data_IF_765199202905
#
_entry.id   IF_765199202905
#
_cell.length_a   1.000
_cell.length_b   1.000
_cell.length_c   1.000
_cell.angle_alpha   90.00
_cell.angle_beta   90.00
_cell.angle_gamma   90.00
#
_symmetry.space_group_name_H-M   'P 1'
#
loop_
_entity.id
_entity.type
_entity.pdbx_description
1 polymer ?
#
# COMPACT_ATOMS: atom_id res chain seq x y z
N UNK A 1 3.13 5.19 -14.78
CA UNK A 1 2.61 6.33 -14.34
C UNK A 1 3.45 6.41 -12.67
N UNK A 2 3.46 7.89 -12.75
CA UNK A 2 3.83 8.41 -11.41
C UNK A 2 2.87 8.42 -10.04
N UNK A 3 3.28 8.24 -8.80
CA UNK A 3 2.48 8.45 -7.89
C UNK A 3 3.22 8.98 -6.55
N UNK A 4 2.87 10.17 -5.98
CA UNK A 4 3.27 10.78 -5.11
C UNK A 4 2.49 11.43 -4.20
N UNK A 5 2.81 11.81 -3.34
CA UNK A 5 1.70 12.91 -2.51
C UNK A 5 2.22 12.55 -0.84
N UNK A 6 1.45 13.12 0.38
CA UNK A 6 1.74 13.23 1.74
C UNK A 6 0.18 13.28 2.02
N UNK A 7 0.18 12.82 3.44
CA UNK A 7 -0.69 12.51 4.29
C UNK A 7 -0.51 12.39 5.69
N UNK A 8 -1.39 13.21 6.96
CA UNK A 8 -0.62 13.31 8.19
C UNK A 8 -1.81 12.73 8.79
N UNK A 9 -0.87 11.58 9.48
CA UNK A 9 -1.33 10.53 10.24
C UNK A 9 -1.94 10.67 12.20
N UNK A 10 -2.59 10.64 12.42
CA UNK A 10 -2.52 11.18 13.96
C UNK A 10 -2.42 10.00 14.64
N UNK A 11 -0.89 9.70 14.89
CA UNK A 11 -0.14 8.92 15.63
C UNK A 11 1.59 9.10 15.49
N UNK A 12 2.44 8.63 16.42
CA UNK A 12 3.60 8.85 16.94
C UNK A 12 3.96 7.76 15.40
N UNK A 13 5.70 8.05 14.90
CA UNK A 13 5.98 7.63 13.92
C UNK A 13 6.50 5.85 14.07
N UNK A 14 6.68 5.68 15.96
CA UNK A 14 7.03 4.40 16.08
C UNK A 14 5.61 3.53 15.61
N UNK A 15 4.53 4.29 16.62
CA UNK A 15 3.38 3.26 16.05
C UNK A 15 3.00 2.94 15.12
N UNK A 16 3.31 4.03 13.70
CA UNK A 16 2.82 3.83 12.38
C UNK A 16 4.06 2.96 12.02
N UNK A 17 5.11 2.82 12.63
CA UNK A 17 5.98 2.04 11.85
C UNK A 17 5.45 0.29 11.82
N UNK A 18 5.44 0.68 13.15
CA UNK A 18 5.11 -1.00 13.83
C UNK A 18 3.74 -1.34 12.70
N UNK A 19 2.51 -0.97 12.86
CA UNK A 19 1.61 -1.09 11.90
C UNK A 19 2.10 -1.50 10.27
N UNK A 20 2.76 -0.58 10.00
CA UNK A 20 3.16 -0.86 8.79
C UNK A 20 3.98 -2.28 8.22
N UNK A 21 5.11 -2.64 9.54
CA UNK A 21 5.71 -4.02 9.84
C UNK A 21 4.87 -4.83 10.02
N UNK A 22 3.53 -4.79 10.68
CA UNK A 22 3.32 -6.13 11.20
C UNK A 22 2.04 -6.69 10.25
N UNK A 23 2.36 -8.10 9.95
CA UNK A 23 1.68 -8.59 8.81
C UNK A 23 0.54 -9.11 9.26
N UNK A 24 -0.14 -9.17 10.84
CA UNK A 24 -1.42 -9.29 10.90
C UNK A 24 -2.13 -7.32 10.41
N UNK A 25 -1.53 -6.70 11.05
CA UNK A 25 -2.38 -5.68 10.52
C UNK A 25 -2.47 -4.85 9.04
N UNK A 26 -1.28 -5.49 8.02
CA UNK A 26 -1.74 -5.13 6.76
C UNK A 26 -2.68 -5.66 6.34
N UNK A 27 -3.41 -6.43 6.63
CA UNK A 27 -4.78 -6.89 5.78
C UNK A 27 -5.67 -5.92 6.16
N UNK A 28 -5.67 -5.16 7.09
CA UNK A 28 -6.95 -4.52 7.61
C UNK A 28 -6.60 -3.21 7.02
N UNK A 29 -5.47 -2.58 6.44
CA UNK A 29 -5.48 -1.54 5.96
C UNK A 29 -5.28 -1.56 4.09
N UNK A 30 -4.25 -2.41 4.12
CA UNK A 30 -4.20 -2.66 2.45
C UNK A 30 -5.36 -3.34 1.78
N UNK A 31 -6.21 -2.42 0.79
CA UNK A 31 -7.24 -2.38 0.36
C UNK A 31 -7.40 -3.39 -0.55
N UNK A 32 -8.86 -4.69 -0.46
CA UNK A 32 -8.90 -5.63 -1.00
C UNK A 32 -7.83 -6.68 -0.72
N UNK A 33 -7.15 -6.78 -0.12
CA UNK A 33 -6.25 -7.84 -0.04
C UNK A 33 -6.88 -9.35 0.80
N UNK A 34 -6.82 -10.01 0.48
CA UNK A 34 -7.59 -11.25 1.01
C UNK A 34 -6.57 -12.65 1.42
N UNK A 35 -5.30 -12.59 0.69
CA UNK A 35 -4.36 -13.47 1.49
C UNK A 35 -2.87 -12.68 1.82
N UNK A 36 -2.28 -12.35 2.61
CA UNK A 36 -0.72 -12.48 3.16
C UNK A 36 -0.10 -13.02 3.88
N UNK A 37 0.78 -13.23 2.98
CA UNK A 37 1.48 -14.54 3.47
C UNK A 37 3.20 -14.26 3.72
N UNK A 38 3.70 -14.16 4.32
CA UNK A 38 5.63 -14.21 5.06
C UNK A 38 6.22 -15.10 4.43
N UNK A 39 6.73 -14.93 3.07
CA UNK A 39 7.83 -15.86 2.79
C UNK A 39 9.26 -15.79 2.80
N UNK A 40 9.47 -14.41 3.43
CA UNK A 40 11.05 -14.47 3.89
C UNK A 40 10.67 -13.46 5.32
N UNK A 41 12.12 -12.89 5.40
CA UNK A 41 12.39 -11.81 5.97
C UNK A 41 11.56 -10.73 6.05
N UNK A 42 12.04 -9.87 4.47
CA UNK A 42 11.02 -8.85 3.64
C UNK A 42 10.05 -9.35 2.80
N UNK A 43 9.79 -10.10 2.36
CA UNK A 43 9.43 -10.74 1.20
C UNK A 43 7.89 -11.24 1.46
N UNK A 44 7.04 -11.28 0.56
CA UNK A 44 5.59 -11.77 1.08
C UNK A 44 4.90 -12.23 -0.19
N UNK A 45 3.65 -12.40 -0.15
CA UNK A 45 2.65 -13.60 -1.10
C UNK A 45 1.54 -12.91 -0.87
N UNK A 46 1.11 -11.86 -1.87
CA UNK A 46 -0.58 -11.30 -1.30
C UNK A 46 -0.96 -11.77 -2.87
N UNK A 47 -2.76 -11.94 -2.40
CA UNK A 47 -3.64 -12.15 -3.10
C UNK A 47 -4.63 -10.52 -2.80
N UNK A 48 -5.20 -10.04 -3.77
CA UNK A 48 -5.67 -8.77 -4.49
C UNK A 48 -7.39 -9.13 -4.68
N UNK A 49 -7.97 -8.58 -3.84
CA UNK A 49 -9.51 -8.63 -5.14
C UNK A 49 -9.46 -7.21 -5.41
N UNK A 50 -9.49 -6.60 -6.43
CA UNK A 50 -9.64 -5.20 -6.92
C UNK A 50 -11.54 -5.22 -7.90
N UNK A 51 -12.24 -4.34 -7.27
CA UNK A 51 -13.80 -4.19 -7.97
C UNK A 51 -13.75 -2.64 -8.57
N UNK A 52 -13.59 -2.45 -9.03
CA UNK A 52 -13.42 -1.36 -10.01
C UNK A 52 -13.57 -1.20 -11.70
N UNK A 53 -15.10 -1.57 -11.90
CA UNK A 53 -15.69 -1.45 -13.49
C UNK A 53 -14.29 -2.95 -14.07
N UNK A 54 -13.95 -2.05 -15.28
CA UNK A 54 -12.78 -2.89 -16.12
C UNK A 54 -11.50 -3.83 -15.55
N UNK A 55 -11.57 -3.44 -14.32
CA UNK A 55 -10.35 -3.79 -13.87
C UNK A 55 -10.66 -4.46 -12.16
N UNK A 56 -11.86 -5.01 -12.36
CA UNK A 56 -12.17 -6.16 -11.63
C UNK A 56 -11.45 -7.94 -11.56
N UNK A 57 -11.34 -7.62 -11.01
CA UNK A 57 -10.68 -9.39 -10.48
C UNK A 57 -9.53 -9.64 -9.56
N UNK A 58 -9.30 -10.89 -9.41
CA UNK A 58 -8.40 -10.98 -8.70
C UNK A 58 -6.89 -11.42 -8.79
N UNK A 59 -6.04 -10.57 -7.98
CA UNK A 59 -4.47 -10.23 -8.63
C UNK A 59 -3.41 -11.05 -7.37
N UNK A 60 -2.58 -11.77 -7.82
CA UNK A 60 -1.56 -12.88 -7.00
C UNK A 60 -0.18 -11.80 -6.96
N UNK A 61 0.70 -11.96 -6.51
CA UNK A 61 1.96 -11.62 -6.72
C UNK A 61 2.56 -11.87 -5.05
N UNK A 62 3.83 -10.99 -5.53
CA UNK A 62 5.20 -10.84 -4.86
C UNK A 62 4.97 -9.53 -4.09
N UNK A 63 5.57 -9.15 -2.95
CA UNK A 63 6.04 -8.09 -2.48
C UNK A 63 7.70 -8.51 -1.38
N UNK A 64 7.88 -7.39 -1.37
CA UNK A 64 9.57 -7.39 -1.26
C UNK A 64 9.46 -5.96 -0.58
N UNK A 65 9.93 -5.58 0.38
CA UNK A 65 10.54 -4.39 1.43
C UNK A 65 12.09 -4.46 1.59
N UNK A 66 12.73 -3.29 0.92
CA UNK A 66 14.08 -3.17 0.38
C UNK A 66 14.73 -1.21 1.31
N UNK A 67 15.86 -1.18 1.48
CA UNK A 67 16.19 -0.15 1.56
C UNK A 67 15.79 0.50 3.25
N UNK A 68 15.54 -0.20 4.02
CA UNK A 68 14.50 -0.25 5.37
C UNK A 68 15.58 0.74 6.19
N UNK A 69 15.51 1.87 6.06
CA UNK A 69 15.58 2.52 7.57
C UNK A 69 14.62 2.52 8.83
N UNK A 70 15.10 1.97 10.12
CA UNK A 70 13.92 1.98 10.81
C UNK A 70 13.30 3.11 11.29
N UNK A 71 12.22 2.69 11.17
CA UNK A 71 11.19 4.18 11.65
C UNK A 71 11.00 5.57 11.07
N UNK A 72 11.72 5.02 9.69
CA UNK A 72 12.11 6.65 9.23
C UNK A 72 11.57 6.09 7.69
N UNK A 73 11.83 4.71 7.00
CA UNK A 73 11.61 4.71 5.75
C UNK A 73 11.92 3.96 4.77
N UNK A 74 11.27 3.28 3.78
CA UNK A 74 11.20 2.01 2.88
C UNK A 74 10.81 2.10 1.89
N UNK A 75 11.58 1.03 0.88
CA UNK A 75 10.84 1.09 -0.38
C UNK A 75 9.98 -0.40 -0.64
N UNK A 76 8.89 -0.28 -0.70
CA UNK A 76 7.84 -0.91 -1.54
C UNK A 76 8.04 -1.68 -2.88
N UNK A 77 8.45 -3.01 -3.01
CA UNK A 77 8.50 -3.34 -4.42
C UNK A 77 7.56 -4.65 -4.33
N UNK A 78 6.31 -4.22 -5.48
CA UNK A 78 4.95 -5.30 -5.47
C UNK A 78 5.16 -5.66 -6.95
N UNK A 79 4.66 -6.85 -7.25
CA UNK A 79 4.49 -7.15 -8.66
C UNK A 79 3.12 -8.26 -8.20
N UNK A 80 2.60 -7.73 -8.83
CA UNK A 80 1.16 -8.64 -9.03
C UNK A 80 0.59 -8.97 -10.45
N UNK A 81 -0.32 -9.73 -10.71
CA UNK A 81 -0.66 -10.45 -11.87
C UNK A 81 -1.88 -11.47 -11.94
N UNK A 82 -3.11 -10.68 -12.88
CA UNK A 82 -3.99 -11.79 -13.38
C UNK A 82 -4.08 -12.03 -15.02
N UNK A 83 -4.85 -12.55 -15.36
CA UNK A 83 -5.25 -12.89 -16.89
C UNK A 83 -5.11 -11.20 -17.63
N UNK A 84 -5.89 -10.50 -16.85
CA UNK A 84 -5.55 -9.20 -17.63
C UNK A 84 -4.60 -8.09 -17.64
N UNK A 85 -3.19 -8.68 -16.58
CA UNK A 85 -2.07 -8.25 -17.06
C UNK A 85 -1.30 -8.39 -16.05
N UNK A 86 0.13 -7.39 -15.83
CA UNK A 86 0.66 -7.34 -14.79
C UNK A 86 1.12 -6.00 -14.55
N UNK A 87 1.26 -5.66 -13.30
CA UNK A 87 1.48 -4.78 -12.01
C UNK A 87 2.77 -4.66 -11.68
N UNK A 88 3.29 -3.93 -11.90
CA UNK A 88 4.60 -3.48 -11.12
C UNK A 88 4.95 -2.04 -10.73
N UNK A 89 5.05 -2.13 -9.20
CA UNK A 89 4.94 -1.26 -8.59
C UNK A 89 6.24 -0.79 -7.97
N UNK A 90 7.03 0.50 -7.38
CA UNK A 90 8.02 0.96 -7.12
C UNK A 90 8.14 2.06 -6.38
N UNK A 91 7.68 1.90 -4.68
CA UNK A 91 7.20 3.38 -3.82
C UNK A 91 8.19 2.74 -2.77
N UNK A 92 8.74 4.49 -2.74
CA UNK A 92 9.26 5.02 -1.47
C UNK A 92 8.29 5.71 -0.42
N UNK A 93 8.74 5.38 0.96
CA UNK A 93 7.61 5.93 1.54
C UNK A 93 8.45 6.08 2.88
N UNK A 94 8.18 7.44 3.27
CA UNK A 94 9.02 8.18 4.72
C UNK A 94 7.96 8.79 5.46
N UNK A 95 8.21 8.32 6.93
CA UNK A 95 7.50 8.81 8.24
C UNK A 95 8.73 10.15 8.63
N UNK A 96 7.49 11.19 8.26
CA UNK A 96 8.45 12.35 8.94
C UNK A 96 7.72 12.83 10.17
N UNK A 97 8.12 12.95 11.38
CA UNK A 97 7.62 12.96 12.59
C UNK A 97 7.23 14.58 12.77
N UNK A 98 6.30 15.21 13.13
CA UNK A 98 5.47 16.13 13.22
C UNK A 98 5.30 16.45 14.35
N UNK A 99 5.22 15.40 15.29
CA UNK A 99 5.08 15.58 17.11
C UNK A 99 4.65 13.97 17.42
N UNK A 100 4.79 13.86 18.63
CA UNK A 100 4.42 12.88 19.87
C UNK A 100 2.78 12.16 19.21
N UNK A 101 2.15 12.69 18.43
CA UNK A 101 1.09 12.27 17.70
C UNK A 101 0.67 12.40 16.79
N UNK A 102 1.61 13.17 15.79
CA UNK A 102 1.53 13.45 14.91
C UNK A 102 2.86 12.96 13.21
N UNK A 103 2.46 12.14 12.43
CA UNK A 103 3.41 12.23 11.63
C UNK A 103 2.44 12.04 10.18
N UNK A 104 3.77 12.85 9.46
CA UNK A 104 3.70 12.84 8.07
C UNK A 104 3.77 11.76 7.23
N UNK A 105 2.99 11.34 6.12
CA UNK A 105 3.46 9.82 5.60
C UNK A 105 3.88 10.68 3.66
N UNK A 106 4.97 10.45 3.61
CA UNK A 106 5.12 10.95 1.89
C UNK A 106 5.85 10.15 1.38
N UNK A 107 4.95 9.48 0.36
CA UNK A 107 5.00 8.77 -0.75
C UNK A 107 5.29 9.24 -2.18
N UNK A 108 6.07 8.19 -2.54
CA UNK A 108 6.35 8.51 -4.02
C UNK A 108 6.91 7.11 -4.83
N UNK A 109 6.90 7.22 -6.03
CA UNK A 109 7.18 6.22 -7.05
C UNK A 109 6.37 6.00 -8.11
N UNK A 110 6.46 4.77 -8.21
CA UNK A 110 6.36 4.17 -10.40
C UNK A 110 5.41 2.79 -10.16
N UNK A 111 4.46 3.01 -11.00
CA UNK A 111 3.68 2.23 -11.43
C UNK A 111 4.09 1.76 -12.98
N UNK A 112 4.09 0.75 -13.43
CA UNK A 112 4.00 0.13 -14.89
C UNK A 112 3.07 -0.93 -15.19
N UNK A 113 2.26 -0.76 -15.93
CA UNK A 113 1.43 -1.87 -16.18
C UNK A 113 1.40 -2.57 -17.77
N UNK A 114 1.34 -3.76 -17.84
CA UNK A 114 1.55 -4.33 -18.93
C UNK A 114 0.27 -5.13 -19.20
N UNK A 115 0.19 -5.95 -20.25
CA UNK A 115 -1.18 -6.58 -20.92
C UNK A 115 -2.06 -5.99 -21.08
N UNK A 116 -3.64 -6.48 -21.22
CA UNK A 116 -4.66 -6.22 -21.51
C UNK A 116 -5.12 -4.88 -20.71
N UNK A 117 -4.99 -4.58 -19.89
CA UNK A 117 -5.31 -3.46 -18.69
C UNK A 117 -3.92 -2.11 -19.23
N UNK A 118 -3.14 -2.84 -19.80
CA UNK A 118 -2.56 -1.17 -20.42
C UNK A 118 -3.45 -0.90 -21.67
N UNK A 119 -4.43 -1.40 -22.23
CA UNK A 119 -5.25 -1.28 -22.92
C UNK A 119 -6.27 0.20 -22.82
N UNK A 120 -6.67 -0.08 -21.43
CA UNK A 120 -7.57 0.64 -20.71
C UNK A 120 -7.34 1.72 -20.28
N UNK A 121 -6.19 2.06 -20.82
CA UNK A 121 -6.21 4.04 -20.80
C UNK A 121 -5.18 4.50 -19.51
N UNK A 122 -4.76 5.45 -19.13
CA UNK A 122 -4.19 6.57 -17.84
C UNK A 122 -5.43 6.65 -16.98
N UNK A 123 -7.05 7.36 -17.57
CA UNK A 123 -7.49 7.67 -16.99
C UNK A 123 -8.35 6.66 -16.23
N UNK A 124 -8.25 5.74 -16.81
CA UNK A 124 -9.31 4.36 -15.82
C UNK A 124 -8.44 4.31 -14.97
N UNK A 125 -7.15 3.87 -15.23
CA UNK A 125 -5.74 3.18 -14.35
C UNK A 125 -5.66 4.35 -13.21
N UNK A 126 -5.48 5.22 -13.69
CA UNK A 126 -5.02 6.60 -12.51
C UNK A 126 -6.49 6.95 -12.02
N UNK A 127 -7.82 6.55 -12.23
CA UNK A 127 -8.80 6.29 -10.93
C UNK A 127 -8.36 5.31 -10.38
N UNK A 128 -8.28 4.06 -10.51
CA UNK A 128 -8.17 3.15 -9.91
C UNK A 128 -6.86 2.98 -8.75
N UNK A 129 -6.26 3.60 -9.10
CA UNK A 129 -4.82 3.80 -8.15
C UNK A 129 -5.36 4.90 -7.47
N UNK A 130 -6.02 5.93 -7.86
CA UNK A 130 -6.40 7.12 -6.29
C UNK A 130 -7.80 6.51 -5.44
N UNK A 131 -8.48 5.44 -5.69
CA UNK A 131 -9.53 4.90 -5.27
C UNK A 131 -8.46 4.16 -4.00
N UNK A 132 -7.49 3.55 -4.88
CA UNK A 132 -7.03 2.58 -3.96
C UNK A 132 -5.85 2.90 -2.38
N UNK A 133 -5.44 4.18 -3.55
CA UNK A 133 -4.54 5.51 -2.51
C UNK A 133 -5.38 5.72 -0.78
N UNK A 134 -6.80 6.13 -1.52
CA UNK A 134 -7.48 6.96 -0.54
C UNK A 134 -8.37 5.65 0.53
N UNK A 135 -9.06 4.77 -0.37
CA UNK A 135 -8.82 3.55 0.55
C UNK A 135 -7.73 3.36 1.92
N UNK A 136 -6.79 2.77 1.38
CA UNK A 136 -5.61 2.36 2.18
C UNK A 136 -5.62 3.78 3.72
N UNK A 137 -5.65 4.70 2.96
CA UNK A 137 -5.57 6.20 3.99
C UNK A 137 -6.77 5.84 5.54
N UNK A 138 -7.84 6.01 4.63
CA UNK A 138 -8.66 5.62 5.45
C UNK A 138 -9.23 4.31 6.13
N UNK A 139 -8.24 3.31 5.70
CA UNK A 139 -8.27 2.11 6.55
C UNK A 139 -7.40 2.33 7.39
N UNK A 140 -6.45 2.93 7.06
CA UNK A 140 -4.72 3.28 7.79
C UNK A 140 -5.80 3.95 9.44
N UNK A 141 -6.24 5.24 8.95
CA UNK A 141 -6.93 6.11 9.90
C UNK A 141 -8.17 5.47 10.75
N UNK A 142 -8.51 4.82 10.32
CA UNK A 142 -9.69 3.56 10.76
C UNK A 142 -9.05 2.44 12.00
N UNK A 143 -8.11 2.27 11.52
CA UNK A 143 -7.49 0.87 12.53
C UNK A 143 -6.82 1.84 13.46
N UNK A 144 -5.98 2.82 13.28
CA UNK A 144 -5.23 4.16 14.32
C UNK A 144 -6.34 4.39 15.36
N UNK A 145 -7.66 4.83 15.32
CA UNK A 145 -8.82 5.12 16.41
C UNK A 145 -9.09 3.87 16.21
N UNK A 146 -8.99 2.91 16.35
CA UNK A 146 -9.54 1.69 16.82
C UNK A 146 -8.38 1.23 17.88
N UNK A 147 -7.62 1.25 17.88
CA UNK A 147 -6.29 1.31 18.45
C UNK A 147 -6.05 2.12 19.67
N UNK A 148 -6.29 3.52 19.74
CA UNK A 148 -6.70 4.64 20.69
C UNK A 148 -7.86 4.32 21.69
N UNK A 149 -8.92 3.86 20.74
CA UNK A 149 -10.04 3.21 21.20
C UNK A 149 -9.75 2.18 22.27
N UNK A 150 -8.98 1.26 22.21
CA UNK A 150 -9.04 0.02 22.38
C UNK A 150 -7.77 0.23 24.05
N UNK A 151 -7.21 1.44 24.63
CA UNK A 151 -6.57 1.60 25.03
C UNK A 151 -7.25 2.14 26.58
#
# INVERSE_FOLDING_TARGET
MELKGKRNIETDPVTLWNMLMDVEILPKIVPGISKLEKTGENTYKSTLEVKFGPVSGEFTGDMQMEDINHQRSFTLKAQQHNKLGTVNSIMKIELIPISDKETEVDFSGEVTISGLMKMMGEKVLGGVTDMLTKQFFANLDHEIAKQKAGK
#
